data_IF_673712746247
#
_entry.id   IF_673712746247
#
_cell.length_a   1.000
_cell.length_b   1.000
_cell.length_c   1.000
_cell.angle_alpha   90.00
_cell.angle_beta   90.00
_cell.angle_gamma   90.00
#
_symmetry.space_group_name_H-M   'P 1'
#
loop_
_entity.id
_entity.type
_entity.pdbx_description
1 polymer ?
#
# COMPACT_ATOMS: atom_id res chain seq x y z
N UNK A 1 -0.33 -28.76 2.63
CA UNK A 1 -1.45 -27.87 3.30
C UNK A 1 -1.95 -26.90 2.08
N UNK A 2 -3.06 -27.33 1.92
CA UNK A 2 -3.88 -26.56 0.65
C UNK A 2 -4.55 -25.39 1.42
N UNK A 3 -4.20 -23.89 0.22
CA UNK A 3 -4.00 -22.94 1.26
C UNK A 3 -5.46 -22.27 0.11
N UNK A 4 -6.53 -21.97 0.81
CA UNK A 4 -7.50 -21.30 0.19
C UNK A 4 -7.81 -19.98 0.41
N UNK A 5 -7.31 -19.71 -0.90
CA UNK A 5 -7.41 -17.97 -1.15
C UNK A 5 -8.53 -17.29 -2.02
N UNK A 6 -8.80 -16.15 -1.48
CA UNK A 6 -10.36 -15.68 -2.31
C UNK A 6 -10.51 -13.83 -1.67
N UNK A 7 -11.21 -13.18 -2.39
CA UNK A 7 -11.27 -12.07 -2.23
C UNK A 7 -12.53 -11.63 -1.49
N UNK A 8 -12.99 -10.52 -1.44
CA UNK A 8 -14.15 -10.21 -0.99
C UNK A 8 -13.69 -8.41 -0.80
N UNK A 9 -15.36 -7.91 -1.20
CA UNK A 9 -15.18 -6.11 -0.70
C UNK A 9 -15.88 -6.13 0.57
N UNK A 10 -15.61 -5.55 1.73
CA UNK A 10 -16.14 -5.25 2.68
C UNK A 10 -17.25 -4.01 2.33
N UNK A 11 -18.70 -4.68 2.59
CA UNK A 11 -19.75 -3.83 2.22
C UNK A 11 -19.77 -3.22 3.63
N UNK A 12 -19.90 -3.82 4.88
CA UNK A 12 -20.24 -3.72 6.35
C UNK A 12 -19.25 -3.88 7.18
N UNK A 13 -18.48 -3.05 7.41
CA UNK A 13 -17.32 -3.04 8.82
C UNK A 13 -17.43 -4.05 9.72
N UNK A 14 -18.62 -3.88 10.42
CA UNK A 14 -18.81 -5.01 11.20
C UNK A 14 -19.19 -6.40 11.24
N UNK A 15 -19.50 -6.69 10.10
CA UNK A 15 -19.81 -7.99 9.45
C UNK A 15 -19.64 -8.30 8.25
N UNK A 16 -18.93 -9.50 8.21
CA UNK A 16 -18.53 -10.20 6.87
C UNK A 16 -19.15 -11.45 7.47
N UNK A 17 -19.86 -12.33 5.64
CA UNK A 17 -20.19 -13.55 5.44
C UNK A 17 -19.36 -13.92 4.68
N UNK A 18 -18.40 -15.40 4.90
CA UNK A 18 -17.81 -16.25 3.70
C UNK A 18 -19.11 -17.48 3.11
N UNK A 19 -19.58 -17.74 2.14
CA UNK A 19 -20.53 -18.54 2.03
C UNK A 19 -19.80 -19.25 0.69
N UNK A 20 -19.95 -20.60 0.80
CA UNK A 20 -19.75 -21.89 0.01
C UNK A 20 -18.51 -21.72 -0.10
N UNK A 21 -17.64 -21.91 0.97
CA UNK A 21 -16.38 -22.77 1.55
C UNK A 21 -16.38 -23.85 0.79
N UNK A 22 -14.91 -24.28 0.81
CA UNK A 22 -14.88 -25.78 0.18
C UNK A 22 -14.52 -26.73 1.59
N UNK A 23 -14.83 -26.42 2.84
CA UNK A 23 -14.17 -27.00 4.01
C UNK A 23 -15.17 -27.95 4.55
N UNK A 24 -15.13 -28.73 5.46
CA UNK A 24 -16.17 -30.18 5.95
C UNK A 24 -16.83 -29.12 7.25
N UNK A 25 -17.63 -29.60 7.30
CA UNK A 25 -18.70 -29.35 8.80
C UNK A 25 -17.35 -29.74 10.02
N UNK A 26 -17.42 -29.11 11.25
CA UNK A 26 -16.40 -29.53 11.93
C UNK A 26 -14.98 -28.98 11.50
N UNK A 27 -14.09 -28.59 10.45
CA UNK A 27 -12.88 -28.36 10.28
C UNK A 27 -12.71 -26.85 11.19
N UNK A 28 -11.57 -27.17 11.60
CA UNK A 28 -10.92 -25.91 12.20
C UNK A 28 -10.40 -25.13 11.30
N UNK A 29 -10.56 -24.16 11.00
CA UNK A 29 -10.08 -23.22 9.63
C UNK A 29 -9.22 -21.84 10.44
N UNK A 30 -8.27 -21.57 10.25
CA UNK A 30 -7.55 -20.13 10.49
C UNK A 30 -7.46 -19.00 9.43
N UNK A 31 -8.43 -18.12 9.54
CA UNK A 31 -8.39 -16.92 8.38
C UNK A 31 -7.29 -15.95 8.77
N UNK A 32 -7.06 -15.33 7.61
CA UNK A 32 -5.83 -14.06 7.88
C UNK A 32 -6.42 -13.19 6.69
N UNK A 33 -7.04 -12.05 7.46
CA UNK A 33 -7.43 -10.86 6.39
C UNK A 33 -6.00 -10.06 5.82
N UNK A 34 -6.26 -9.75 4.51
CA UNK A 34 -5.17 -8.57 4.33
C UNK A 34 -5.68 -8.02 3.59
N UNK A 35 -6.53 -6.54 3.94
CA UNK A 35 -6.60 -5.52 2.97
C UNK A 35 -5.65 -5.36 1.45
N UNK A 36 -6.64 -5.63 0.28
CA UNK A 36 -6.09 -4.93 -0.73
C UNK A 36 -5.97 -3.59 -1.24
N UNK A 37 -4.53 -3.48 -1.48
CA UNK A 37 -4.05 -1.70 -2.05
C UNK A 37 -3.98 -1.80 -3.81
N UNK A 38 -4.60 -1.03 -3.97
CA UNK A 38 -4.28 -0.87 -5.30
C UNK A 38 -2.67 -0.10 -5.53
N UNK A 39 -1.93 -0.98 -5.76
CA UNK A 39 -0.90 -0.35 -6.13
C UNK A 39 -0.42 0.31 -6.95
N UNK A 40 -1.19 0.09 -7.94
CA UNK A 40 -1.17 0.90 -9.59
C UNK A 40 -1.84 2.03 -9.19
N UNK A 41 -2.99 2.41 -8.39
CA UNK A 41 -3.73 3.87 -8.22
C UNK A 41 -2.37 4.42 -7.23
N UNK A 42 -1.85 3.76 -6.18
CA UNK A 42 -0.82 4.20 -5.84
C UNK A 42 0.27 4.81 -5.76
N UNK A 43 0.62 3.65 -7.35
CA UNK A 43 2.81 4.44 -8.19
C UNK A 43 1.17 5.92 -8.76
N UNK A 44 0.59 5.43 -9.60
CA UNK A 44 -0.48 6.86 -10.38
C UNK A 44 -0.35 7.97 -9.45
N UNK A 45 -0.91 7.97 -8.23
CA UNK A 45 -0.80 9.37 -7.42
C UNK A 45 0.36 9.54 -6.89
N UNK A 46 1.27 9.14 -6.64
CA UNK A 46 2.85 9.21 -6.45
C UNK A 46 3.61 10.25 -7.95
N UNK A 47 3.63 9.46 -9.09
CA UNK A 47 3.78 10.40 -10.02
C UNK A 47 2.59 11.62 -10.35
N UNK A 48 1.78 11.77 -10.31
CA UNK A 48 1.15 12.62 -10.49
C UNK A 48 1.51 14.15 -9.43
N UNK A 49 1.71 13.77 -8.36
CA UNK A 49 2.50 13.94 -6.77
C UNK A 49 3.73 14.73 -7.01
N UNK A 50 4.58 13.92 -8.12
CA UNK A 50 6.16 13.83 -8.35
C UNK A 50 5.98 15.21 -9.24
N UNK A 51 5.00 14.80 -10.25
CA UNK A 51 5.39 15.78 -11.65
C UNK A 51 4.76 17.09 -11.33
N UNK A 52 3.71 17.46 -10.04
CA UNK A 52 3.01 18.78 -9.99
C UNK A 52 4.62 19.40 -9.08
N UNK A 53 5.34 18.53 -8.01
CA UNK A 53 6.35 19.28 -7.34
C UNK A 53 7.13 19.78 -8.57
N UNK A 54 8.01 18.74 -9.51
CA UNK A 54 8.77 19.01 -10.52
C UNK A 54 8.63 20.20 -11.49
N UNK A 55 7.37 20.88 -11.22
CA UNK A 55 6.83 21.90 -12.17
C UNK A 55 6.98 23.29 -10.82
N UNK A 56 7.33 23.16 -10.44
CA UNK A 56 7.31 24.47 -8.91
C UNK A 56 8.94 25.25 -9.42
N UNK A 57 8.81 26.20 -10.03
CA UNK A 57 10.07 27.04 -10.62
C UNK A 57 11.18 26.74 -9.34
N UNK A 58 11.24 26.75 -8.24
CA UNK A 58 11.79 26.87 -7.32
C UNK A 58 12.69 25.46 -6.96
N UNK A 59 11.90 24.01 -7.61
CA UNK A 59 12.73 23.14 -7.52
C UNK A 59 13.48 23.18 -8.56
N UNK A 60 14.03 23.33 -9.76
CA UNK A 60 14.63 23.86 -10.62
C UNK A 60 15.86 24.79 -9.80
N UNK A 61 16.27 25.23 -8.92
CA UNK A 61 17.59 25.99 -8.23
C UNK A 61 18.17 24.36 -7.12
N UNK A 62 17.37 23.57 -6.56
CA UNK A 62 17.69 22.31 -5.81
C UNK A 62 18.53 21.54 -6.84
N UNK A 63 19.92 21.43 -6.22
CA UNK A 63 20.94 20.15 -7.25
C UNK A 63 20.31 18.40 -6.14
N UNK A 64 21.35 17.58 -7.09
CA UNK A 64 21.52 16.38 -6.61
C UNK A 64 22.27 15.93 -5.10
N UNK A 65 23.15 17.06 -5.17
CA UNK A 65 24.49 17.63 -3.90
C UNK A 65 23.09 18.27 -2.74
N UNK A 66 22.78 19.06 -2.70
CA UNK A 66 21.27 19.40 -1.98
C UNK A 66 20.78 18.27 -0.72
N UNK A 67 20.20 17.80 -2.23
CA UNK A 67 19.17 16.61 -1.77
C UNK A 67 20.10 15.24 -0.84
N UNK A 68 20.66 15.14 -1.60
CA UNK A 68 21.78 14.16 -0.85
C UNK A 68 22.36 14.85 0.69
N UNK A 69 22.85 15.77 0.89
CA UNK A 69 23.58 16.55 1.81
C UNK A 69 22.10 16.19 3.00
N UNK A 70 20.94 17.01 2.63
CA UNK A 70 19.38 16.37 3.51
C UNK A 70 19.41 14.84 3.80
N UNK A 71 19.02 14.25 3.04
CA UNK A 71 19.29 12.51 3.41
C UNK A 71 20.67 12.22 4.46
N UNK A 72 21.68 12.46 3.99
CA UNK A 72 22.67 12.00 5.10
C UNK A 72 22.18 12.86 6.18
N UNK A 73 22.02 13.97 6.75
CA UNK A 73 21.52 14.85 7.85
C UNK A 73 20.63 13.72 8.42
N UNK A 74 19.48 13.59 7.87
CA UNK A 74 18.61 13.07 8.59
C UNK A 74 18.85 11.52 9.05
N UNK A 75 19.57 10.57 7.76
CA UNK A 75 20.06 9.56 8.57
C UNK A 75 21.05 9.23 9.97
N UNK A 76 21.97 10.31 9.74
CA UNK A 76 22.61 10.50 11.25
C UNK A 76 21.93 11.14 12.11
N UNK A 77 20.72 11.56 12.13
CA UNK A 77 19.69 12.18 13.19
C UNK A 77 20.17 13.21 13.87
N UNK A 78 20.54 14.04 12.76
CA UNK A 78 20.58 15.76 12.69
C UNK A 78 19.86 16.59 12.22
#
# INVERSE_FOLDING_TARGET
METYKTYITIENPERVVLSNLPFQAGQRVEIIVLPEYDRAAISQKLKALFKKTQALPEISTITDADIEAEINAYRNGQ
#
